data_IF_933124097398
#
_entry.id   IF_933124097398
#
_cell.length_a   1.000
_cell.length_b   1.000
_cell.length_c   1.000
_cell.angle_alpha   90.00
_cell.angle_beta   90.00
_cell.angle_gamma   90.00
#
_symmetry.space_group_name_H-M   'P 1'
#
loop_
_entity.id
_entity.type
_entity.pdbx_description
1 polymer ?
#
# COMPACT_ATOMS: atom_id res chain seq x y z
N UNK A 1 -2.20 9.12 7.68
CA UNK A 1 -2.21 8.07 6.85
C UNK A 1 -0.93 7.96 6.40
N UNK A 2 -0.16 6.85 7.30
CA UNK A 2 0.90 5.99 7.19
C UNK A 2 0.68 5.23 5.68
N UNK A 3 1.80 4.90 5.11
CA UNK A 3 1.79 4.30 3.90
C UNK A 3 2.91 3.03 4.36
N UNK A 4 2.23 1.54 3.33
CA UNK A 4 3.39 1.10 3.34
C UNK A 4 4.47 1.02 2.39
N UNK A 5 5.98 0.65 2.50
CA UNK A 5 6.55 0.58 1.64
C UNK A 5 7.05 -0.52 1.05
N UNK A 6 7.25 -1.07 -0.37
CA UNK A 6 7.95 -2.14 -0.58
C UNK A 6 9.45 -2.28 -0.41
N UNK A 7 9.87 -3.34 0.95
CA UNK A 7 11.58 -3.57 0.82
C UNK A 7 12.02 -4.67 0.53
N UNK A 8 13.18 -5.00 -0.19
CA UNK A 8 14.10 -5.85 -0.64
C UNK A 8 14.79 -6.23 0.69
N UNK A 9 14.64 -7.55 1.24
CA UNK A 9 14.90 -8.31 2.33
C UNK A 9 15.74 -9.37 1.35
N UNK A 10 16.94 -9.26 1.82
CA UNK A 10 17.82 -10.50 1.26
C UNK A 10 18.06 -11.35 2.69
N UNK A 11 17.77 -12.56 2.05
CA UNK A 11 17.92 -13.65 2.87
C UNK A 11 18.84 -14.91 2.73
N UNK A 12 20.21 -14.27 2.54
CA UNK A 12 21.43 -14.89 1.58
C UNK A 12 21.14 -14.87 0.41
N UNK A 13 22.42 -15.70 -0.37
CA UNK A 13 22.75 -15.39 -1.79
C UNK A 13 21.86 -15.11 -2.49
N UNK A 14 20.71 -16.02 -2.29
CA UNK A 14 20.21 -16.15 -3.74
C UNK A 14 18.30 -16.17 -3.35
N UNK A 15 18.13 -15.77 -2.14
CA UNK A 15 16.49 -15.43 -1.72
C UNK A 15 16.76 -14.03 -1.76
N UNK A 16 16.07 -13.14 -2.64
CA UNK A 16 15.60 -11.67 -2.77
C UNK A 16 14.44 -11.50 -2.76
N UNK A 17 13.29 -11.47 -1.59
CA UNK A 17 12.08 -11.33 -1.75
C UNK A 17 11.46 -9.79 -0.91
N UNK A 18 11.02 -9.36 -1.89
CA UNK A 18 10.32 -7.97 -1.96
C UNK A 18 9.00 -8.28 -1.21
N UNK A 19 8.77 -7.37 0.43
CA UNK A 19 7.95 -7.30 1.08
C UNK A 19 7.28 -5.76 1.59
N UNK A 20 5.83 -5.91 1.56
CA UNK A 20 5.17 -4.84 1.95
C UNK A 20 4.91 -4.87 3.09
N UNK A 21 5.83 -3.94 4.22
CA UNK A 21 5.46 -3.63 5.73
C UNK A 21 5.55 -1.38 5.64
N UNK A 22 5.25 -1.32 7.04
CA UNK A 22 5.38 0.04 7.12
C UNK A 22 6.89 0.52 7.73
N UNK A 23 7.08 1.88 6.72
CA UNK A 23 8.37 2.19 7.65
C UNK A 23 9.38 2.03 8.65
N UNK A 24 8.25 1.78 10.10
CA UNK A 24 9.26 1.61 11.29
C UNK A 24 9.35 0.26 11.40
N UNK A 25 9.54 -1.09 10.15
CA UNK A 25 9.35 -2.26 10.27
C UNK A 25 10.83 -2.15 10.03
N UNK A 26 11.10 -1.57 9.45
CA UNK A 26 12.75 -1.75 8.52
C UNK A 26 13.96 -1.94 9.08
N UNK A 27 13.56 -1.32 10.56
CA UNK A 27 15.03 -1.16 11.62
C UNK A 27 14.93 -2.67 12.13
N UNK A 28 13.31 -3.07 12.38
CA UNK A 28 13.21 -4.77 12.93
C UNK A 28 13.90 -5.44 11.76
N UNK A 29 13.77 -5.44 10.70
CA UNK A 29 14.02 -6.49 9.66
C UNK A 29 15.54 -6.44 9.52
N UNK A 30 16.13 -5.63 9.81
CA UNK A 30 17.95 -5.18 9.46
C UNK A 30 18.28 -5.90 10.49
N UNK A 31 17.73 -6.00 11.81
CA UNK A 31 18.11 -6.52 12.84
C UNK A 31 17.69 -8.45 12.29
N UNK A 32 16.98 -8.46 12.34
CA UNK A 32 16.49 -10.07 11.99
C UNK A 32 17.60 -10.81 10.63
N UNK A 33 17.51 -9.93 9.85
CA UNK A 33 18.25 -10.43 8.92
C UNK A 33 19.68 -10.38 8.93
N UNK A 34 20.04 -9.35 9.54
CA UNK A 34 21.58 -9.10 9.66
C UNK A 34 22.05 -8.21 8.40
N UNK A 35 21.30 -7.87 7.65
CA UNK A 35 21.19 -7.13 5.92
C UNK A 35 20.86 -5.66 6.12
N UNK A 36 21.38 -4.84 5.23
CA UNK A 36 20.81 -4.02 4.80
C UNK A 36 19.38 -4.38 4.35
N UNK A 37 18.52 -2.94 4.23
CA UNK A 37 17.38 -3.59 3.91
C UNK A 37 16.81 -2.04 3.05
N UNK A 38 16.72 -2.58 1.84
CA UNK A 38 16.36 -1.11 1.09
C UNK A 38 15.03 -1.21 0.68
N UNK A 39 14.64 0.02 0.07
CA UNK A 39 13.24 0.64 -0.06
C UNK A 39 13.39 0.88 -1.61
N UNK A 40 11.96 -0.36 -2.60
CA UNK A 40 11.88 -0.40 -3.73
C UNK A 40 10.66 0.60 -4.07
N UNK A 41 10.77 1.51 -4.98
CA UNK A 41 9.84 2.13 -5.91
C UNK A 41 8.78 0.84 -6.44
N UNK A 42 7.11 1.49 -6.47
CA UNK A 42 6.60 0.75 -6.94
C UNK A 42 6.67 0.75 -8.59
N UNK A 43 7.26 1.74 -9.19
CA UNK A 43 7.93 1.62 -10.62
C UNK A 43 8.85 0.18 -11.00
N UNK A 44 9.99 0.44 -9.85
CA UNK A 44 11.21 -0.51 -10.37
C UNK A 44 9.84 -2.13 -9.51
N UNK A 45 9.19 -2.21 -8.77
CA UNK A 45 8.55 -3.36 -8.68
C UNK A 45 7.63 -3.85 -9.82
N UNK A 46 6.88 -2.76 -10.44
CA UNK A 46 6.10 -3.17 -11.70
C UNK A 46 6.73 -3.01 -12.67
N UNK A 47 7.93 -2.93 -13.16
CA UNK A 47 8.89 -3.03 -14.20
C UNK A 47 9.76 -4.46 -14.12
N UNK A 48 9.93 -4.97 -12.98
CA UNK A 48 10.43 -6.28 -12.79
C UNK A 48 9.82 -7.71 -13.24
N UNK A 49 10.19 -7.77 -13.99
CA UNK A 49 9.48 -9.26 -14.93
C UNK A 49 9.37 -10.45 -13.99
N UNK A 50 8.04 -11.03 -14.01
CA UNK A 50 7.62 -12.19 -13.18
C UNK A 50 8.79 -13.28 -12.84
N UNK A 51 9.41 -13.61 -11.52
CA UNK A 51 10.21 -14.23 -11.27
C UNK A 51 10.60 -14.07 -9.65
N UNK A 52 10.84 -12.90 -8.68
CA UNK A 52 11.32 -12.84 -7.63
C UNK A 52 10.24 -12.43 -6.58
N UNK A 53 9.39 -11.29 -6.61
CA UNK A 53 8.75 -11.00 -5.61
C UNK A 53 7.42 -11.66 -5.98
N UNK A 54 6.93 -12.52 -4.76
CA UNK A 54 5.90 -13.26 -4.10
C UNK A 54 5.13 -12.00 -3.63
N UNK A 55 4.75 -11.35 -4.15
CA UNK A 55 3.23 -10.29 -4.55
C UNK A 55 2.03 -11.43 -3.89
N UNK A 56 1.70 -10.87 -2.46
CA UNK A 56 0.31 -12.19 -2.29
C UNK A 56 -0.75 -11.56 -2.74
N UNK A 57 -1.29 -12.07 -4.24
CA UNK A 57 -2.25 -11.13 -4.85
C UNK A 57 -3.58 -11.26 -4.19
N UNK A 58 -3.95 -10.15 -4.12
CA UNK A 58 -5.78 -9.74 -4.01
C UNK A 58 -6.28 -11.14 -4.48
N UNK A 59 -6.77 -11.87 -3.82
CA UNK A 59 -7.69 -12.82 -4.46
C UNK A 59 -9.64 -12.65 -4.32
N UNK A 60 -9.33 -11.75 -5.34
CA UNK A 60 -10.76 -11.48 -5.42
C UNK A 60 -11.81 -12.26 -5.76
N UNK A 61 -12.68 -12.72 -4.30
CA UNK A 61 -13.63 -13.99 -4.57
C UNK A 61 -14.76 -13.50 -5.44
N UNK A 62 -14.68 -14.53 -6.72
CA UNK A 62 -15.65 -14.49 -7.30
C UNK A 62 -16.44 -13.53 -8.24
N UNK A 63 -15.55 -12.69 -9.17
CA UNK A 63 -15.56 -11.45 -9.56
C UNK A 63 -15.37 -12.26 -11.17
N UNK A 64 -16.12 -11.89 -12.31
CA UNK A 64 -15.75 -12.25 -13.68
C UNK A 64 -15.00 -11.05 -14.52
N UNK A 65 -14.40 -9.96 -13.45
CA UNK A 65 -13.37 -8.54 -13.51
C UNK A 65 -12.08 -9.24 -13.78
N UNK A 66 -11.60 -8.66 -14.56
CA UNK A 66 -9.41 -8.37 -14.74
C UNK A 66 -9.12 -7.97 -13.56
N UNK A 67 -8.26 -8.65 -13.34
CA UNK A 67 -7.34 -8.14 -12.07
C UNK A 67 -6.86 -7.44 -12.57
N UNK A 68 -6.82 -5.91 -11.35
CA UNK A 68 -5.86 -4.48 -11.58
C UNK A 68 -5.23 -4.85 -12.52
N UNK A 69 -3.87 -4.01 -13.26
CA UNK A 69 -2.93 -4.15 -13.32
C UNK A 69 -1.72 -4.56 -12.25
N UNK A 70 -0.52 -4.77 -12.26
CA UNK A 70 0.74 -4.94 -11.61
C UNK A 70 0.87 -3.62 -10.56
N UNK A 71 0.91 -2.42 -11.33
CA UNK A 71 0.97 -0.83 -10.49
C UNK A 71 -0.08 -0.74 -9.70
N UNK A 72 -1.62 -1.06 -10.25
CA UNK A 72 -2.64 -1.05 -9.28
C UNK A 72 -2.55 -1.93 -8.15
N UNK A 73 -1.95 -3.14 -8.35
CA UNK A 73 -2.46 -4.08 -6.92
C UNK A 73 -1.36 -3.64 -6.20
N UNK A 74 0.06 -2.60 -6.76
CA UNK A 74 1.01 -2.67 -6.06
C UNK A 74 1.03 -1.22 -4.64
N UNK A 75 -0.21 -0.29 -5.68
CA UNK A 75 -0.49 1.09 -5.29
C UNK A 75 -1.73 0.51 -4.00
N UNK A 76 -2.61 -0.19 -4.13
CA UNK A 76 -3.85 -1.22 -3.57
C UNK A 76 -2.88 -1.24 -2.02
N UNK A 77 -1.86 -2.14 -2.44
CA UNK A 77 -1.36 -3.01 -1.13
C UNK A 77 -0.18 -1.57 -0.53
N UNK A 78 0.20 -0.92 -0.67
CA UNK A 78 0.91 0.51 0.13
C UNK A 78 0.22 1.05 0.48
N UNK A 79 -1.55 1.34 0.09
CA UNK A 79 -2.45 2.47 0.73
C UNK A 79 -2.80 1.38 1.84
N UNK A 80 -3.31 2.56 2.78
CA UNK A 80 -3.49 2.29 4.17
C UNK A 80 -4.84 2.95 4.69
N UNK A 81 -5.78 2.09 4.90
CA UNK A 81 -7.30 3.17 4.84
C UNK A 81 -7.24 3.61 6.54
N UNK A 82 -7.24 5.24 6.29
CA UNK A 82 -7.23 6.05 7.63
C UNK A 82 -7.96 4.92 9.01
N UNK A 83 -9.32 4.63 8.99
CA UNK A 83 -9.67 3.75 10.06
C UNK A 83 -9.05 2.50 10.32
N UNK A 84 -8.17 1.95 9.52
CA UNK A 84 -7.25 1.00 9.69
C UNK A 84 -5.80 1.26 10.38
N UNK A 85 -5.36 2.97 10.45
CA UNK A 85 -4.02 2.98 10.35
C UNK A 85 -3.32 3.16 11.88
N UNK A 86 -2.46 2.21 11.88
CA UNK A 86 -1.83 2.01 13.06
C UNK A 86 -1.35 2.67 14.01
N UNK A 87 -1.07 4.28 13.00
CA UNK A 87 -0.85 5.18 14.14
C UNK A 87 -1.65 5.76 15.12
N UNK A 88 -3.09 5.44 14.46
CA UNK A 88 -4.31 5.36 16.02
C UNK A 88 -4.24 4.69 17.55
N UNK A 89 -3.23 3.77 16.48
CA UNK A 89 -3.28 2.33 18.20
C UNK A 89 -2.04 2.44 18.36
N UNK A 90 -1.05 2.89 18.81
CA UNK A 90 0.34 2.54 18.43
C UNK A 90 0.75 1.64 19.64
N UNK A 91 0.04 1.29 20.86
CA UNK A 91 -0.44 0.04 21.35
C UNK A 91 -0.25 -1.44 20.93
N UNK A 92 -1.82 -1.60 20.17
CA UNK A 92 -1.88 -2.77 19.56
C UNK A 92 -1.10 -2.71 18.02
N UNK A 93 -0.10 -2.04 17.63
CA UNK A 93 0.50 -1.74 16.23
C UNK A 93 1.95 -2.74 17.32
N UNK A 94 2.58 -2.16 18.50
CA UNK A 94 3.88 -2.35 18.94
C UNK A 94 3.46 -3.93 19.12
N UNK A 95 2.67 -4.47 19.91
CA UNK A 95 2.02 -6.01 20.21
C UNK A 95 2.17 -6.69 19.16
N UNK A 96 1.81 -6.34 17.89
CA UNK A 96 1.39 -6.86 16.44
C UNK A 96 2.91 -7.20 15.72
N UNK A 97 3.88 -6.28 16.07
CA UNK A 97 4.88 -6.18 15.84
C UNK A 97 5.89 -7.39 16.28
N UNK A 98 5.37 -7.24 18.07
CA UNK A 98 6.25 -8.41 18.87
C UNK A 98 5.92 -9.38 18.13
N UNK A 99 4.42 -9.86 18.11
CA UNK A 99 3.74 -11.22 17.49
C UNK A 99 4.36 -11.73 16.22
N UNK A 100 5.01 -10.61 15.54
CA UNK A 100 5.45 -10.57 13.97
C UNK A 100 6.64 -11.08 13.93
N UNK A 101 7.60 -10.52 14.83
CA UNK A 101 9.07 -10.69 14.39
C UNK A 101 9.76 -11.39 16.06
N UNK A 102 8.89 -11.68 16.94
CA UNK A 102 9.16 -12.51 18.04
C UNK A 102 10.38 -11.73 18.62
N UNK A 103 11.10 -12.86 19.35
CA UNK A 103 12.64 -12.21 20.65
C UNK A 103 13.93 -12.01 19.59
N UNK A 104 14.65 -11.31 20.01
CA UNK A 104 15.89 -11.32 19.13
C UNK A 104 16.76 -12.70 19.72
N UNK A 105 17.67 -12.48 19.19
CA UNK A 105 18.73 -13.84 18.99
C UNK A 105 19.32 -14.08 19.88
N UNK A 106 20.32 -12.47 20.56
CA UNK A 106 20.92 -12.74 20.79
C UNK A 106 20.95 -12.25 22.57
N UNK A 107 19.62 -11.39 22.86
CA UNK A 107 18.81 -11.11 24.09
C UNK A 107 17.18 -11.65 24.60
N UNK A 108 17.06 -11.69 25.32
CA UNK A 108 15.47 -12.84 25.89
C UNK A 108 15.05 -11.15 26.19
N UNK A 109 14.82 -10.47 25.06
CA UNK A 109 13.95 -9.59 24.33
C UNK A 109 13.41 -9.64 23.17
N UNK A 110 11.88 -8.98 23.24
CA UNK A 110 11.25 -8.73 21.16
C UNK A 110 12.29 -7.85 20.60
N UNK A 111 12.77 -8.23 19.44
CA UNK A 111 13.14 -7.48 18.25
C UNK A 111 12.86 -6.13 18.33
N UNK A 112 11.07 -5.92 18.65
CA UNK A 112 10.57 -4.26 18.37
C UNK A 112 11.38 -3.59 19.96
N UNK A 113 11.39 -4.40 20.78
CA UNK A 113 12.02 -3.58 21.86
C UNK A 113 13.67 -3.38 21.92
N UNK A 114 13.96 -4.43 20.91
CA UNK A 114 15.44 -4.33 21.34
C UNK A 114 15.74 -2.87 19.87
N UNK A 115 14.64 -2.63 19.30
CA UNK A 115 14.69 -1.25 18.55
C UNK A 115 14.33 -0.24 19.04
N UNK A 116 13.28 0.17 19.67
CA UNK A 116 12.59 1.07 19.92
C UNK A 116 12.49 1.01 21.81
N UNK A 117 12.89 0.34 22.13
CA UNK A 117 12.55 -0.20 24.11
C UNK A 117 11.26 -0.75 24.41
N UNK A 118 11.11 -0.51 25.16
CA UNK A 118 9.44 -0.94 25.90
C UNK A 118 8.16 0.39 25.26
N UNK A 119 7.44 -0.26 25.24
CA UNK A 119 6.18 0.31 25.14
C UNK A 119 5.94 1.38 26.38
N UNK A 120 6.00 2.95 25.26
CA UNK A 120 5.53 3.59 26.27
C UNK A 120 5.11 4.61 25.88
N UNK A 121 3.97 5.47 26.14
CA UNK A 121 2.87 6.61 25.38
C UNK A 121 4.21 7.49 25.69
N UNK A 122 4.00 8.42 23.84
CA UNK A 122 4.94 9.29 23.40
C UNK A 122 6.47 8.58 23.50
N UNK A 123 6.80 7.46 23.66
CA UNK A 123 8.27 6.92 23.54
C UNK A 123 8.73 6.86 22.47
N UNK A 124 9.96 5.97 22.03
CA UNK A 124 10.59 6.07 20.87
C UNK A 124 9.57 5.52 19.76
N UNK A 125 8.96 4.23 20.02
CA UNK A 125 7.73 3.70 18.66
C UNK A 125 7.21 4.95 18.63
N UNK A 126 6.07 5.39 19.36
CA UNK A 126 4.99 6.36 19.00
C UNK A 126 5.66 7.39 18.29
N UNK A 127 7.04 7.97 18.40
CA UNK A 127 7.62 9.31 17.98
C UNK A 127 7.62 8.29 16.41
N UNK A 128 8.12 7.41 16.12
CA UNK A 128 9.10 7.27 15.21
C UNK A 128 7.37 6.65 14.58
N UNK A 129 6.36 6.00 14.88
CA UNK A 129 4.62 6.34 14.07
C UNK A 129 4.58 7.55 13.41
N UNK A 130 4.40 8.73 14.45
CA UNK A 130 4.13 9.86 14.05
C UNK A 130 5.08 10.19 13.11
N UNK A 131 6.02 10.51 12.66
CA UNK A 131 6.84 10.54 11.43
C UNK A 131 6.70 10.15 10.11
N UNK A 132 6.53 9.33 10.51
CA UNK A 132 5.87 8.32 9.13
C UNK A 132 4.07 8.73 8.61
N UNK A 133 3.47 9.41 9.96
CA UNK A 133 1.97 9.15 9.63
C UNK A 133 2.10 10.57 8.62
N UNK A 134 3.24 11.57 8.72
CA UNK A 134 3.47 12.78 7.87
C UNK A 134 3.37 12.82 6.18
N UNK A 135 4.01 11.43 5.62
CA UNK A 135 4.21 10.75 4.34
C UNK A 135 2.99 10.10 3.74
N UNK A 136 2.44 11.39 3.87
CA UNK A 136 0.84 10.77 2.96
C UNK A 136 0.74 10.80 1.62
N UNK A 137 -0.23 9.58 1.00
CA UNK A 137 -0.11 9.25 -0.36
C UNK A 137 -1.39 9.41 -0.67
N UNK A 138 -2.45 10.25 -2.04
CA UNK A 138 -3.78 9.73 -2.22
C UNK A 138 -3.93 8.55 -2.14
N UNK A 139 -5.47 8.46 -2.30
CA UNK A 139 -5.87 7.65 -2.23
C UNK A 139 -6.24 7.10 -3.49
N UNK A 140 -5.36 5.73 -4.02
CA UNK A 140 -5.06 4.95 -5.07
C UNK A 140 -6.54 5.13 -5.91
N UNK A 141 -6.27 5.56 -6.99
CA UNK A 141 -7.32 5.55 -8.53
C UNK A 141 -8.50 4.49 -8.30
N UNK A 142 -8.04 3.25 -8.48
CA UNK A 142 -8.63 1.83 -8.22
C UNK A 142 -9.40 1.89 -7.20
N UNK A 143 -8.90 2.06 -5.94
CA UNK A 143 -10.10 1.99 -4.33
C UNK A 143 -11.13 3.18 -4.45
N UNK A 144 -10.64 4.43 -5.37
CA UNK A 144 -11.75 5.23 -5.13
C UNK A 144 -12.50 4.98 -6.26
N UNK A 145 -12.37 4.15 -7.35
CA UNK A 145 -13.66 3.88 -7.75
C UNK A 145 -14.62 2.37 -7.10
N UNK A 146 -13.79 2.02 -6.79
CA UNK A 146 -14.34 0.83 -5.80
C UNK A 146 -15.74 1.45 -4.88
N UNK A 147 -15.30 2.72 -4.40
CA UNK A 147 -16.11 2.98 -3.11
C UNK A 147 -17.01 3.79 -4.29
N UNK A 148 -16.61 4.35 -5.41
CA UNK A 148 -17.81 4.52 -5.89
C UNK A 148 -18.97 3.91 -6.80
N UNK A 149 -18.45 2.56 -6.88
CA UNK A 149 -19.22 1.53 -7.42
C UNK A 149 -18.82 2.06 -8.99
N UNK A 150 -17.70 2.46 -9.68
CA UNK A 150 -17.38 2.49 -11.11
C UNK A 150 -16.75 0.71 -11.18
N UNK A 151 -15.89 0.30 -10.44
CA UNK A 151 -15.33 -1.17 -10.85
C UNK A 151 -14.12 -0.53 -11.36
N UNK A 152 -13.76 0.61 -11.59
CA UNK A 152 -12.48 0.43 -12.53
C UNK A 152 -12.44 1.91 -12.10
N UNK A 153 -10.96 2.13 -12.43
CA UNK A 153 -10.81 3.68 -12.39
C UNK A 153 -11.05 3.98 -13.78
N UNK A 154 -11.38 5.31 -14.09
CA UNK A 154 -11.45 5.99 -15.21
C UNK A 154 -10.48 5.95 -16.43
N UNK A 155 -9.21 5.88 -15.91
CA UNK A 155 -8.18 5.90 -17.20
C UNK A 155 -8.55 4.45 -17.95
N UNK A 156 -8.52 3.57 -16.85
CA UNK A 156 -9.10 2.05 -17.26
C UNK A 156 -10.15 1.54 -18.04
N UNK A 157 -11.26 2.64 -18.19
CA UNK A 157 -12.15 2.31 -18.83
C UNK A 157 -12.22 2.68 -19.73
N UNK A 158 -13.07 1.60 -21.02
CA UNK A 158 -13.45 1.91 -22.44
C UNK A 158 -14.36 3.74 -22.45
N UNK A 159 -14.21 3.87 -23.35
CA UNK A 159 -14.82 5.37 -24.04
C UNK A 159 -16.43 4.65 -23.83
N UNK A 160 -16.43 3.75 -23.71
CA UNK A 160 -18.35 3.24 -23.70
C UNK A 160 -18.62 3.38 -22.15
N UNK A 161 -17.90 3.07 -21.23
CA UNK A 161 -18.24 2.79 -20.10
C UNK A 161 -17.62 3.78 -19.64
N UNK A 162 -17.04 4.77 -19.89
CA UNK A 162 -16.85 6.24 -19.44
C UNK A 162 -17.81 6.29 -19.62
N UNK A 163 -18.69 6.80 -21.17
CA UNK A 163 -19.98 7.62 -21.33
C UNK A 163 -21.56 7.41 -20.50
N UNK A 164 -21.15 6.08 -19.96
CA UNK A 164 -22.44 5.05 -19.37
C UNK A 164 -21.97 5.96 -17.36
N UNK A 165 -20.65 5.62 -17.52
CA UNK A 165 -20.82 5.91 -16.04
C UNK A 165 -20.97 7.84 -15.72
N UNK A 166 -20.27 8.93 -16.90
CA UNK A 166 -20.88 10.12 -16.57
C UNK A 166 -22.67 10.01 -17.34
N UNK A 167 -23.06 9.18 -17.44
CA UNK A 167 -24.74 9.15 -17.81
C UNK A 167 -25.28 8.95 -16.91
N UNK A 168 -24.84 7.77 -15.71
CA UNK A 168 -25.50 7.85 -14.71
C UNK A 168 -25.42 8.84 -13.68
N UNK A 169 -24.34 9.23 -13.81
CA UNK A 169 -24.18 10.80 -12.85
C UNK A 169 -24.83 11.98 -13.27
N UNK A 170 -25.26 11.92 -14.17
CA UNK A 170 -26.19 13.03 -15.12
C UNK A 170 -24.95 14.19 -15.32
N UNK A 171 -23.43 13.91 -15.70
CA UNK A 171 -22.71 14.45 -16.25
C UNK A 171 -22.54 14.94 -17.66
N UNK A 172 -22.35 16.14 -18.07
CA UNK A 172 -22.96 15.90 -19.93
C UNK A 172 -21.52 15.93 -20.04
N UNK A 173 -21.42 15.04 -21.67
CA UNK A 173 -20.04 15.25 -22.33
C UNK A 173 -20.51 15.05 -23.94
N UNK A 174 -19.93 15.23 -24.46
CA UNK A 174 -20.21 15.37 -26.36
C UNK A 174 -19.39 14.65 -26.69
N UNK A 175 -19.83 14.00 -27.88
CA UNK A 175 -19.60 12.52 -28.62
C UNK A 175 -18.05 13.09 -29.30
N UNK A 176 -17.77 14.35 -29.35
CA UNK A 176 -16.21 14.66 -29.81
C UNK A 176 -15.18 14.84 -28.66
N UNK A 177 -15.73 14.28 -27.64
CA UNK A 177 -14.36 14.66 -26.49
C UNK A 177 -14.00 13.28 -26.61
N UNK A 178 -12.37 13.48 -26.14
CA UNK A 178 -11.61 12.44 -26.34
C UNK A 178 -11.60 11.39 -25.06
N UNK A 179 -11.14 10.13 -25.03
CA UNK A 179 -10.90 9.42 -23.80
C UNK A 179 -10.22 10.12 -22.63
N UNK A 180 -9.32 11.04 -23.05
CA UNK A 180 -8.77 11.57 -22.09
C UNK A 180 -9.45 12.63 -21.28
N UNK A 181 -10.53 13.46 -22.56
CA UNK A 181 -11.61 14.65 -21.88
C UNK A 181 -12.41 13.87 -20.81
N UNK A 182 -13.28 12.98 -21.24
CA UNK A 182 -14.03 12.04 -20.50
C UNK A 182 -13.51 11.66 -19.33
N UNK A 183 -12.31 10.88 -18.88
CA UNK A 183 -11.69 10.76 -18.22
C UNK A 183 -11.40 11.67 -16.87
N UNK A 184 -10.63 12.97 -17.29
CA UNK A 184 -10.68 13.98 -16.50
C UNK A 184 -12.26 15.09 -15.77
N UNK A 185 -13.22 14.77 -16.48
CA UNK A 185 -14.50 14.93 -16.36
C UNK A 185 -15.21 14.09 -15.37
N UNK A 186 -14.97 12.76 -15.84
CA UNK A 186 -15.75 12.22 -14.50
C UNK A 186 -13.85 12.50 -12.90
N UNK A 187 -13.57 11.81 -13.32
CA UNK A 187 -12.02 12.02 -11.95
C UNK A 187 -12.62 13.34 -11.36
N UNK A 188 -12.96 14.80 -12.05
CA UNK A 188 -13.39 15.80 -11.84
C UNK A 188 -14.34 15.97 -10.72
N UNK A 189 -15.26 14.76 -10.52
CA UNK A 189 -16.67 14.70 -9.99
C UNK A 189 -16.36 13.63 -8.92
N UNK A 190 -15.03 12.86 -9.01
CA UNK A 190 -14.54 11.68 -7.85
C UNK A 190 -14.11 12.72 -6.81
N UNK A 191 -13.48 13.72 -6.96
CA UNK A 191 -12.82 14.56 -6.17
C UNK A 191 -13.45 16.05 -5.22
N UNK A 192 -14.87 15.77 -5.88
CA UNK A 192 -15.57 16.33 -5.02
C UNK A 192 -16.08 16.01 -4.07
#
# INVERSE_FOLDING_TARGET
MSRRVFVRVRRGPMDNTAVCVFPWEMPILQLVHMQEVTEVSIDEMATQREGVVKVEKLKLKHTDKPAPDLRSQLEIMAYVDPDEDPVNDPASEYERLVNKYGMDKDLPIPCVTRIYGEYAEGGAFAAALEKHAKNRLPKPAALKAMDEGLGKAPDQMSIAELRAALKERGIEWKVTDTKVALVAKLEEVLVT
#
